data_IF_531214940555
#
_entry.id   IF_531214940555
#
_cell.length_a   1.000
_cell.length_b   1.000
_cell.length_c   1.000
_cell.angle_alpha   90.00
_cell.angle_beta   90.00
_cell.angle_gamma   90.00
#
_symmetry.space_group_name_H-M   'P 1'
#
loop_
_entity.id
_entity.type
_entity.pdbx_description
1 polymer ?
#
# COMPACT_ATOMS: atom_id res chain seq x y z
N UNK A 1 0.70 -14.13 -10.20
CA UNK A 1 1.96 -13.25 -10.75
C UNK A 1 1.03 -12.24 -11.80
N UNK A 2 1.10 -13.12 -12.52
CA UNK A 2 0.95 -11.75 -13.91
C UNK A 2 -0.48 -10.99 -14.15
N UNK A 3 -1.65 -11.98 -13.61
CA UNK A 3 -2.92 -11.04 -13.59
C UNK A 3 -2.60 -10.02 -12.09
N UNK A 4 -1.92 -9.96 -11.17
CA UNK A 4 -1.55 -9.36 -10.52
C UNK A 4 -0.76 -7.97 -10.78
N UNK A 5 0.17 -8.45 -11.66
CA UNK A 5 1.14 -7.44 -12.30
C UNK A 5 -0.14 -6.30 -13.11
N UNK A 6 -0.60 -7.17 -13.97
CA UNK A 6 -1.11 -6.44 -15.25
C UNK A 6 -2.33 -5.56 -14.44
N UNK A 7 -3.21 -5.73 -13.27
CA UNK A 7 -4.24 -5.10 -12.10
C UNK A 7 -3.45 -3.82 -11.55
N UNK A 8 -1.97 -4.09 -11.07
CA UNK A 8 -1.57 -2.87 -10.03
C UNK A 8 -0.83 -1.70 -11.21
N UNK A 9 -0.10 -2.69 -12.59
CA UNK A 9 0.09 -1.81 -13.47
C UNK A 9 -1.14 -1.00 -14.14
N UNK A 10 -1.96 -1.04 -14.27
CA UNK A 10 -3.49 -0.24 -14.51
C UNK A 10 -3.93 0.67 -13.80
N UNK A 11 -3.99 -0.05 -12.36
CA UNK A 11 -3.71 1.01 -11.60
C UNK A 11 -3.15 2.27 -10.88
N UNK A 12 -1.41 1.60 -11.09
CA UNK A 12 -0.17 2.57 -11.31
C UNK A 12 -0.77 3.88 -12.36
N UNK A 13 -1.02 3.69 -13.89
CA UNK A 13 -0.93 4.46 -14.75
C UNK A 13 -2.15 5.49 -13.97
N UNK A 14 -3.68 4.74 -13.32
CA UNK A 14 -4.69 5.86 -12.89
C UNK A 14 -3.88 6.40 -12.10
N UNK A 15 -3.11 5.62 -10.86
CA UNK A 15 -2.42 6.85 -10.17
C UNK A 15 -1.06 8.11 -10.76
N UNK A 16 -1.10 7.59 -11.51
CA UNK A 16 0.57 8.48 -12.27
C UNK A 16 -0.30 9.68 -12.82
N UNK A 17 -1.71 9.34 -13.63
CA UNK A 17 -2.31 10.81 -14.39
C UNK A 17 -3.23 11.20 -12.97
N UNK A 18 -3.08 11.11 -11.58
CA UNK A 18 -3.69 11.71 -10.99
C UNK A 18 -2.64 12.27 -10.09
N UNK A 19 -1.36 12.37 -10.24
CA UNK A 19 0.04 13.36 -9.70
C UNK A 19 0.59 12.34 -8.81
N UNK A 20 0.09 10.96 -8.45
CA UNK A 20 1.22 10.35 -7.49
C UNK A 20 2.65 9.85 -8.06
N UNK A 21 4.04 10.53 -7.43
CA UNK A 21 5.07 10.03 -7.97
C UNK A 21 5.86 9.92 -6.85
N UNK A 22 7.48 9.86 -6.62
CA UNK A 22 7.76 9.95 -5.28
C UNK A 22 7.41 11.17 -4.37
N UNK A 23 7.50 10.31 -3.16
CA UNK A 23 7.24 10.70 -1.57
C UNK A 23 5.58 11.18 -1.55
N UNK A 24 4.71 11.03 -2.65
CA UNK A 24 3.57 11.56 -2.33
C UNK A 24 2.88 10.21 -1.46
N UNK A 25 1.91 10.42 -0.61
CA UNK A 25 1.22 9.35 0.09
C UNK A 25 0.06 9.04 -0.60
N UNK A 26 -0.55 7.96 -0.31
CA UNK A 26 -1.80 7.41 -0.59
C UNK A 26 -2.34 6.52 0.49
N UNK A 27 -3.48 6.98 1.02
CA UNK A 27 -4.11 6.25 1.93
C UNK A 27 -4.42 5.11 1.44
N UNK A 28 -4.78 3.75 1.71
CA UNK A 28 -6.04 2.67 1.72
C UNK A 28 -6.75 2.32 2.86
N UNK A 29 -7.85 2.56 2.51
CA UNK A 29 -8.94 2.09 3.67
C UNK A 29 -9.62 1.36 3.03
N UNK A 30 -8.98 -0.19 3.32
CA UNK A 30 -9.93 -1.76 2.65
C UNK A 30 -9.79 -2.86 3.55
N UNK A 31 -10.40 -3.55 3.73
CA UNK A 31 -10.53 -4.87 4.06
C UNK A 31 -9.71 -5.80 3.62
N UNK A 32 -9.14 -6.87 3.77
CA UNK A 32 -8.62 -7.51 4.02
C UNK A 32 -8.91 -8.92 2.26
N UNK A 33 -7.93 -8.32 1.06
CA UNK A 33 -8.33 -8.67 -0.05
C UNK A 33 -7.68 -8.56 -0.92
N UNK A 34 -7.81 -8.81 -2.35
CA UNK A 34 -7.16 -8.50 -3.48
C UNK A 34 -7.05 -7.27 -4.07
N UNK A 35 -7.78 -6.76 -3.51
CA UNK A 35 -7.98 -5.08 -4.16
C UNK A 35 -7.17 -4.35 -3.39
N UNK A 36 -6.69 -4.82 -1.92
CA UNK A 36 -5.83 -4.16 -0.88
C UNK A 36 -4.05 -4.38 -1.59
N UNK A 37 -4.53 -6.11 -2.08
CA UNK A 37 -2.68 -5.83 -2.55
C UNK A 37 -2.41 -5.55 -3.55
N UNK A 38 -3.79 -5.07 -4.70
CA UNK A 38 -3.83 -4.19 -5.72
C UNK A 38 -3.33 -2.76 -5.52
N UNK A 39 -3.65 -2.72 -4.62
CA UNK A 39 -3.64 -0.96 -4.30
C UNK A 39 -2.14 -0.69 -3.98
N UNK A 40 -1.10 -1.63 -3.26
CA UNK A 40 0.05 -1.82 -2.28
C UNK A 40 0.94 -1.50 -3.77
N UNK A 41 0.75 -2.42 -4.35
CA UNK A 41 1.86 -2.56 -5.96
C UNK A 41 1.32 -1.39 -6.51
N UNK A 42 -0.01 -1.24 -6.61
CA UNK A 42 -0.44 0.05 -7.82
C UNK A 42 0.16 1.35 -7.50
N UNK A 43 0.45 1.54 -6.17
CA UNK A 43 0.95 2.94 -5.05
C UNK A 43 2.35 3.01 -5.26
N UNK A 44 3.53 1.70 -5.02
CA UNK A 44 4.40 1.77 -5.32
C UNK A 44 4.75 1.53 -6.70
N UNK A 45 4.50 1.16 -7.42
CA UNK A 45 4.49 0.96 -8.97
C UNK A 45 4.54 2.27 -9.33
N UNK A 46 3.26 3.34 -8.89
CA UNK A 46 3.20 4.58 -9.39
C UNK A 46 4.57 5.71 -8.90
N UNK A 47 5.42 4.82 -8.21
CA UNK A 47 5.93 5.86 -7.46
C UNK A 47 5.78 6.33 -5.96
N UNK A 48 4.80 6.20 -5.26
CA UNK A 48 3.93 6.61 -4.15
C UNK A 48 4.20 5.52 -3.07
N UNK A 49 4.02 5.97 -1.55
CA UNK A 49 4.00 5.51 -0.47
C UNK A 49 2.78 5.26 -0.32
N UNK A 50 2.45 4.47 0.45
CA UNK A 50 1.34 3.46 1.02
C UNK A 50 1.12 4.13 2.51
N UNK A 51 -0.23 4.62 2.93
CA UNK A 51 -0.66 4.67 3.92
C UNK A 51 -1.69 3.80 4.81
N UNK A 52 -1.38 3.05 5.46
CA UNK A 52 -2.66 1.76 5.72
C UNK A 52 -3.53 2.32 6.64
N UNK A 53 -5.14 2.45 6.38
CA UNK A 53 -6.30 2.63 7.13
C UNK A 53 -6.94 1.36 7.56
N UNK A 54 -7.11 0.77 8.65
CA UNK A 54 -7.39 -0.50 8.84
C UNK A 54 -9.29 0.27 8.91
N UNK A 55 -10.12 -0.32 8.97
CA UNK A 55 -11.68 0.08 8.50
C UNK A 55 -11.87 -0.25 9.78
N UNK A 56 -12.07 -0.99 10.54
CA UNK A 56 -12.04 -1.30 11.58
C UNK A 56 -11.77 -0.73 12.48
N UNK A 57 -10.53 0.62 12.87
CA UNK A 57 -10.30 1.69 13.61
C UNK A 57 -11.34 2.63 13.56
N UNK A 58 -11.57 3.43 14.75
CA UNK A 58 -12.49 4.32 15.57
C UNK A 58 -12.60 5.39 14.24
N UNK A 59 -13.89 5.74 13.68
CA UNK A 59 -13.89 7.26 12.59
C UNK A 59 -12.84 8.40 13.15
N UNK A 60 -12.95 8.61 13.94
CA UNK A 60 -11.73 9.73 14.74
C UNK A 60 -10.20 9.02 14.27
N UNK A 61 -9.63 7.77 14.67
CA UNK A 61 -8.44 8.00 14.01
C UNK A 61 -7.91 7.46 13.04
N UNK A 62 -9.11 6.95 12.23
CA UNK A 62 -9.25 6.93 11.15
C UNK A 62 -8.66 8.72 10.36
N UNK A 63 -9.51 9.42 10.38
CA UNK A 63 -9.76 11.11 10.29
C UNK A 63 -8.53 11.83 10.71
N UNK A 64 -7.82 11.74 11.85
CA UNK A 64 -6.47 12.19 12.35
C UNK A 64 -5.35 11.40 11.38
N UNK A 65 -5.02 9.96 11.11
CA UNK A 65 -4.34 9.73 10.95
C UNK A 65 -4.64 10.36 8.58
N UNK A 66 -5.47 10.48 8.33
CA UNK A 66 -5.82 10.96 7.01
C UNK A 66 -5.68 12.33 7.07
N UNK A 67 -5.79 13.39 7.90
CA UNK A 67 -5.52 14.53 8.02
C UNK A 67 -4.11 14.62 8.53
N UNK A 68 -3.05 14.04 8.97
CA UNK A 68 -1.87 13.83 9.48
C UNK A 68 -1.02 13.82 8.29
N UNK A 69 -1.53 12.73 7.68
CA UNK A 69 -0.52 11.70 6.68
C UNK A 69 -0.86 12.75 5.06
N UNK A 70 -1.57 13.70 4.88
CA UNK A 70 -1.75 14.81 4.03
C UNK A 70 -1.59 13.80 2.64
N UNK A 71 -2.36 12.42 2.72
CA UNK A 71 -1.96 12.34 1.38
C UNK A 71 -2.88 12.85 -0.04
N UNK A 72 -2.31 12.49 -0.91
CA UNK A 72 -3.07 13.47 -2.41
C UNK A 72 -4.05 11.98 -2.53
N UNK A 73 -4.22 11.40 -2.44
CA UNK A 73 -5.22 10.45 -2.70
C UNK A 73 -5.87 9.44 -1.50
N UNK A 74 -7.54 8.76 -1.52
CA UNK A 74 -7.57 7.87 -0.98
C UNK A 74 -7.77 6.56 -1.51
N UNK A 75 -7.82 5.56 -1.64
CA UNK A 75 -8.05 4.51 -2.58
C UNK A 75 -9.12 3.63 -1.21
N UNK A 76 -10.06 3.16 -1.92
CA UNK A 76 -10.99 2.98 -0.45
C UNK A 76 -12.04 2.30 -0.91
N UNK A 77 -12.21 1.02 -0.17
CA UNK A 77 -13.40 -0.16 -0.92
C UNK A 77 -14.43 -0.02 -0.11
N UNK A 78 -15.59 -0.62 -0.25
CA UNK A 78 -16.87 -0.49 0.47
C UNK A 78 -16.95 -0.17 2.10
N UNK A 79 -15.85 -0.95 2.36
CA UNK A 79 -16.26 -0.94 3.88
C UNK A 79 -15.08 0.57 4.26
N UNK A 80 -13.97 1.00 3.89
CA UNK A 80 -13.07 1.60 4.11
C UNK A 80 -14.25 3.32 3.95
N UNK A 81 -14.78 3.27 2.71
CA UNK A 81 -15.61 4.51 2.34
C UNK A 81 -16.95 4.63 3.51
N UNK A 82 -17.61 3.59 4.09
CA UNK A 82 -18.38 3.25 5.30
C UNK A 82 -17.65 4.06 6.61
N UNK A 83 -16.24 3.74 7.03
CA UNK A 83 -15.68 4.29 7.98
C UNK A 83 -15.31 5.32 8.33
N UNK A 84 -14.92 5.55 7.04
CA UNK A 84 -14.62 7.08 6.79
C UNK A 84 -15.19 8.38 6.73
N UNK A 85 -16.68 7.93 5.89
CA UNK A 85 -17.32 8.96 5.47
C UNK A 85 -17.42 9.38 4.32
N UNK A 86 -17.50 11.30 4.46
CA UNK A 86 -17.40 12.19 3.47
C UNK A 86 -16.07 13.14 3.67
N UNK A 87 -14.53 12.18 4.05
CA UNK A 87 -13.12 13.43 3.71
C UNK A 87 -12.87 13.98 2.56
N UNK A 88 -12.46 14.82 3.04
CA UNK A 88 -11.75 16.11 1.57
C UNK A 88 -11.18 15.39 0.85
N UNK A 89 -10.05 14.69 0.84
CA UNK A 89 -9.39 13.73 0.35
C UNK A 89 -9.96 12.78 -0.85
N UNK A 90 -9.24 13.24 -1.78
CA UNK A 90 -9.94 12.74 -3.23
C UNK A 90 -9.84 11.46 -3.06
N UNK A 91 -11.21 10.50 -3.43
CA UNK A 91 -11.22 9.30 -3.23
C UNK A 91 -11.41 8.55 -4.89
N UNK A 92 -10.56 7.09 -4.63
CA UNK A 92 -10.71 6.35 -5.76
C UNK A 92 -11.36 4.64 -5.22
N UNK A 93 -12.44 4.62 -5.72
CA UNK A 93 -13.11 3.16 -5.01
C UNK A 93 -12.37 2.03 -5.83
N UNK A 94 -12.02 0.98 -4.73
CA UNK A 94 -11.05 -0.18 -5.11
C UNK A 94 -11.76 -1.01 -5.87
N UNK A 95 -12.80 -0.96 -5.98
CA UNK A 95 -13.93 -1.96 -6.64
C UNK A 95 -14.15 -1.55 -7.94
N UNK A 96 -14.54 -0.18 -8.02
CA UNK A 96 -14.39 0.36 -9.23
C UNK A 96 -13.42 -0.24 -10.43
N UNK A 97 -13.84 -0.23 -11.86
CA UNK A 97 -13.19 -1.32 -12.83
C UNK A 97 -12.08 0.25 -13.19
N UNK A 98 -10.97 -0.29 -13.56
CA UNK A 98 -10.09 0.49 -14.03
C UNK A 98 -10.56 0.92 -15.43
N UNK A 99 -10.52 1.37 -16.56
CA UNK A 99 -10.42 1.46 -17.97
C UNK A 99 -9.49 0.48 -18.16
N UNK A 100 -10.04 -0.32 -19.41
CA UNK A 100 -8.99 -0.98 -20.12
C UNK A 100 -8.20 -0.53 -21.14
N UNK A 101 -8.55 0.64 -21.32
CA UNK A 101 -7.43 1.54 -21.78
C UNK A 101 -6.30 1.95 -21.33
N UNK A 102 -6.23 2.02 -20.07
CA UNK A 102 -4.95 1.99 -19.19
C UNK A 102 -3.79 0.40 -19.98
N UNK A 103 -2.77 1.16 -19.88
CA UNK A 103 -1.70 0.25 -20.06
C UNK A 103 -1.81 -0.78 -18.96
N UNK A 104 -1.74 -2.00 -18.88
CA UNK A 104 -1.22 -3.04 -17.93
C UNK A 104 0.35 -3.39 -18.01
N UNK A 105 0.88 -3.03 -19.12
CA UNK A 105 2.34 -3.20 -19.26
C UNK A 105 3.01 -1.91 -17.77
N UNK A 106 4.58 -2.97 -17.36
CA UNK A 106 4.64 -1.70 -16.19
C UNK A 106 5.31 -0.47 -16.52
N UNK A 107 4.83 0.92 -15.53
CA UNK A 107 5.39 1.96 -15.55
C UNK A 107 6.78 1.91 -16.14
N UNK A 108 7.15 3.45 -16.41
CA UNK A 108 8.84 3.28 -16.01
C UNK A 108 8.93 3.45 -14.46
N UNK A 109 10.17 2.78 -13.85
CA UNK A 109 10.65 3.02 -12.50
C UNK A 109 10.32 4.86 -12.22
N UNK A 110 9.51 5.14 -11.28
CA UNK A 110 9.88 6.53 -11.02
C UNK A 110 10.50 6.56 -9.61
N UNK A 111 10.39 6.08 -8.82
CA UNK A 111 10.86 5.71 -6.84
C UNK A 111 12.62 6.07 -7.16
N UNK A 112 13.24 6.44 -6.57
CA UNK A 112 14.15 5.46 -6.02
C UNK A 112 14.36 5.42 -4.58
N UNK A 113 15.49 4.10 -4.16
CA UNK A 113 15.76 3.70 -3.20
C UNK A 113 15.83 4.58 -1.77
N UNK A 114 16.21 5.63 -2.20
CA UNK A 114 15.49 7.16 -0.78
C UNK A 114 14.41 7.52 -0.60
N UNK A 115 13.23 6.89 -1.98
CA UNK A 115 12.09 7.63 -1.69
C UNK A 115 11.09 6.69 -0.30
N UNK A 116 10.18 7.13 0.16
CA UNK A 116 8.84 6.51 0.91
C UNK A 116 8.42 5.39 -0.01
N UNK A 117 8.38 4.05 0.61
CA UNK A 117 7.40 2.79 0.11
C UNK A 117 6.73 3.08 0.75
N UNK A 118 6.33 3.40 2.22
CA UNK A 118 5.24 3.43 3.70
C UNK A 118 5.47 4.37 4.30
N UNK A 119 3.93 4.39 5.39
CA UNK A 119 3.89 5.46 6.25
C UNK A 119 3.11 4.53 7.31
N UNK A 120 3.35 4.16 8.29
CA UNK A 120 2.68 3.24 9.28
C UNK A 120 2.57 3.85 10.64
N UNK A 121 0.91 4.26 11.07
CA UNK A 121 0.94 5.20 12.29
C UNK A 121 1.08 3.77 13.75
N UNK A 122 1.52 4.49 14.35
CA UNK A 122 2.30 4.11 15.79
C UNK A 122 1.62 4.85 17.11
N UNK A 123 1.21 4.26 17.95
CA UNK A 123 0.89 5.36 19.25
C UNK A 123 2.00 5.86 19.93
N UNK A 124 1.91 7.16 19.69
CA UNK A 124 2.91 8.13 20.21
C UNK A 124 3.14 8.50 21.53
N UNK A 125 4.18 8.29 22.34
CA UNK A 125 4.54 8.67 23.56
C UNK A 125 3.69 9.65 24.35
N UNK A 126 3.26 10.95 23.42
CA UNK A 126 2.92 11.89 23.35
C UNK A 126 0.99 11.87 23.33
N UNK A 127 0.56 10.50 23.38
CA UNK A 127 -0.98 10.41 23.53
C UNK A 127 -1.44 10.09 21.50
N UNK A 128 -0.89 11.46 20.70
CA UNK A 128 -1.19 11.26 19.44
C UNK A 128 -0.60 10.39 18.55
N UNK A 129 -0.82 9.47 17.51
CA UNK A 129 0.08 8.73 16.89
C UNK A 129 0.46 9.57 15.88
N UNK A 130 2.01 8.31 15.66
CA UNK A 130 2.80 9.58 14.42
C UNK A 130 2.90 8.27 13.48
N UNK A 131 3.34 9.06 12.15
CA UNK A 131 3.79 7.63 11.27
C UNK A 131 5.14 7.92 11.01
N UNK A 132 5.67 6.65 11.15
CA UNK A 132 6.73 5.91 10.98
C UNK A 132 6.90 6.04 9.68
N UNK A 133 7.44 6.53 8.65
CA UNK A 133 8.12 6.76 7.22
C UNK A 133 9.68 5.67 7.18
N UNK A 134 9.09 5.04 6.06
CA UNK A 134 9.78 4.02 5.32
C UNK A 134 10.18 4.26 4.33
N UNK A 135 11.77 4.52 3.79
CA UNK A 135 12.11 4.15 2.56
C UNK A 135 12.14 2.78 1.98
N UNK A 136 12.15 2.76 0.65
CA UNK A 136 12.45 1.17 0.19
C UNK A 136 13.57 0.68 0.12
N UNK A 137 14.86 1.65 0.07
CA UNK A 137 16.28 1.01 0.88
C UNK A 137 15.97 -0.24 1.96
N UNK A 138 15.26 0.51 2.87
CA UNK A 138 15.02 0.18 4.27
C UNK A 138 14.41 -1.62 4.14
N UNK A 139 13.34 -1.24 3.56
CA UNK A 139 12.26 -2.46 3.36
C UNK A 139 13.03 -3.93 2.06
N UNK A 140 13.51 -3.35 1.37
CA UNK A 140 14.68 -3.92 0.25
C UNK A 140 15.61 -4.89 0.82
N UNK A 141 16.37 -4.22 1.86
CA UNK A 141 17.46 -4.43 3.08
C UNK A 141 16.67 -5.45 3.86
N UNK A 142 15.67 -5.58 4.36
CA UNK A 142 14.92 -6.28 5.13
C UNK A 142 14.43 -7.60 4.74
N UNK A 143 14.31 -7.77 3.53
CA UNK A 143 13.76 -8.67 2.62
C UNK A 143 14.83 -9.90 2.08
N UNK A 144 15.87 -8.89 1.78
CA UNK A 144 17.24 -9.64 1.19
C UNK A 144 17.54 -10.26 2.22
N UNK A 145 18.19 -9.52 3.25
CA UNK A 145 18.11 -10.72 4.21
C UNK A 145 17.36 -11.81 4.92
N UNK A 146 16.13 -11.47 4.65
CA UNK A 146 15.26 -12.51 5.38
C UNK A 146 15.01 -14.03 4.47
N UNK A 147 15.35 -13.73 2.91
CA UNK A 147 15.46 -14.31 2.18
C UNK A 147 16.64 -15.32 2.51
N UNK A 148 18.02 -14.60 2.15
CA UNK A 148 19.57 -15.28 2.79
C UNK A 148 19.47 -16.09 4.02
N UNK A 149 18.38 -15.69 5.38
CA UNK A 149 18.47 -16.61 6.44
C UNK A 149 17.69 -17.70 6.55
N UNK A 150 16.38 -17.58 6.04
CA UNK A 150 14.90 -18.42 5.78
C UNK A 150 15.06 -19.17 4.66
N UNK A 151 15.24 -19.14 3.36
CA UNK A 151 15.34 -19.58 2.30
C UNK A 151 13.83 -19.58 1.90
N UNK A 152 13.21 -19.08 2.01
CA UNK A 152 11.78 -19.14 1.28
C UNK A 152 11.80 -19.47 -0.26
N UNK A 153 10.85 -20.41 -0.86
CA UNK A 153 10.68 -20.62 -2.02
C UNK A 153 9.22 -21.01 -2.82
N UNK A 154 9.24 -21.02 -4.35
CA UNK A 154 8.27 -21.24 -4.96
C UNK A 154 7.17 -22.05 -4.69
N UNK A 155 7.64 -22.80 -3.30
CA UNK A 155 6.77 -24.54 -3.25
C UNK A 155 6.06 -23.50 -1.96
N UNK A 156 6.52 -22.80 -1.31
CA UNK A 156 6.08 -22.06 0.22
C UNK A 156 4.56 -21.34 -0.39
N UNK A 157 3.92 -21.27 0.98
CA UNK A 157 2.35 -20.29 1.63
C UNK A 157 2.62 -19.77 2.20
N UNK A 158 2.81 -18.37 2.36
CA UNK A 158 2.56 -17.41 3.59
C UNK A 158 1.28 -17.04 3.60
N UNK A 159 1.10 -16.76 4.74
CA UNK A 159 -0.34 -16.50 5.71
C UNK A 159 -0.23 -15.22 5.84
N UNK A 160 -0.71 -14.70 4.58
CA UNK A 160 -1.35 -13.00 5.39
C UNK A 160 -2.37 -12.72 6.27
N UNK A 161 -1.20 -12.90 7.57
CA UNK A 161 -2.60 -12.50 9.11
C UNK A 161 -2.61 -11.08 9.30
N UNK A 162 -1.33 -10.45 9.11
CA UNK A 162 -1.63 -9.36 10.25
C UNK A 162 -1.69 -8.00 9.52
N UNK A 163 -2.31 -7.56 10.56
CA UNK A 163 -3.14 -6.23 10.15
C UNK A 163 -2.38 -5.21 9.56
N UNK A 164 -2.83 -4.90 8.13
CA UNK A 164 -1.70 -4.17 7.43
C UNK A 164 -1.16 -2.54 7.55
N UNK A 165 -2.09 -2.17 8.70
CA UNK A 165 -1.55 -1.38 9.83
C UNK A 165 -0.44 -1.23 10.46
N UNK A 166 0.23 -2.79 10.64
CA UNK A 166 1.49 -2.75 11.18
C UNK A 166 2.30 -3.26 10.61
N UNK A 167 4.13 -2.74 10.60
CA UNK A 167 4.71 -3.19 10.36
C UNK A 167 5.02 -4.92 9.43
N UNK A 168 5.06 -5.27 10.85
CA UNK A 168 5.17 -6.92 10.54
C UNK A 168 4.08 -8.17 8.95
N UNK A 169 3.18 -6.80 8.81
CA UNK A 169 2.30 -7.23 7.35
C UNK A 169 3.26 -7.31 6.23
N UNK A 170 4.33 -5.88 5.99
CA UNK A 170 4.89 -5.47 5.16
C UNK A 170 5.80 -6.96 4.05
N UNK A 171 6.34 -7.65 5.41
CA UNK A 171 7.17 -8.80 4.63
C UNK A 171 6.23 -9.76 4.18
N UNK A 172 4.87 -10.00 4.40
CA UNK A 172 3.40 -10.99 4.14
C UNK A 172 3.46 -10.62 2.77
N UNK A 173 3.23 -9.40 2.49
CA UNK A 173 2.39 -8.40 1.23
C UNK A 173 4.00 -8.90 0.47
N UNK A 174 5.08 -8.92 0.68
CA UNK A 174 6.56 -8.75 -0.38
C UNK A 174 7.61 -9.91 -0.36
N UNK A 175 7.43 -10.12 0.97
CA UNK A 175 9.04 -11.53 0.55
C UNK A 175 8.24 -12.19 -0.20
N UNK A 176 6.72 -13.52 -0.19
CA UNK A 176 6.53 -14.57 -0.64
C UNK A 176 6.58 -14.08 -2.35
N UNK A 177 6.14 -13.19 -2.53
CA UNK A 177 6.37 -12.33 -3.97
C UNK A 177 7.34 -12.00 -5.03
N UNK A 178 8.65 -11.92 -3.90
CA UNK A 178 10.04 -11.41 -4.52
C UNK A 178 10.45 -13.04 -4.75
N UNK A 179 9.80 -14.27 -4.56
CA UNK A 179 10.34 -15.58 -4.67
C UNK A 179 9.33 -16.28 -5.45
N UNK A 180 8.65 -16.17 -5.94
CA UNK A 180 7.61 -16.90 -6.54
C UNK A 180 6.39 -17.75 -5.79
N UNK A 181 6.74 -17.27 -4.82
CA UNK A 181 5.68 -18.35 -3.51
C UNK A 181 4.50 -18.02 -3.55
N UNK A 182 3.08 -18.13 -2.73
CA UNK A 182 2.15 -17.93 -2.28
C UNK A 182 1.86 -17.27 -1.09
#
# INVERSE_FOLDING_TARGET
YARLNARANRLAHALIARGVGPDSRVAVCAERGLNMVTALFGILKAGGAYVPLDPAYPGERLQYILQDADPVLLLADAAGRAALGEPATPQLALEAALPETLSAENPAPRAQASHLAYVIYTSGSTGKPKGAMNEHRGVVNRLVWMQEAYGLTAADTVLQKTPFGFDVSVWEFFWPLMVGAR
#
